data_IF_513561188944
#
_entry.id   IF_513561188944
#
_cell.length_a   1.000
_cell.length_b   1.000
_cell.length_c   1.000
_cell.angle_alpha   90.00
_cell.angle_beta   90.00
_cell.angle_gamma   90.00
#
_symmetry.space_group_name_H-M   'P 1'
#
loop_
_entity.id
_entity.type
_entity.pdbx_description
1 polymer ?
#
# COMPACT_ATOMS: atom_id res chain seq x y z
N UNK A 1 -14.82 -2.84 9.52
CA UNK A 1 -14.58 -1.56 9.86
C UNK A 1 -13.64 -0.89 9.19
N UNK A 2 -14.40 1.22 9.42
CA UNK A 2 -13.91 1.82 8.54
C UNK A 2 -12.71 2.29 8.62
N UNK A 3 -11.54 1.99 7.71
CA UNK A 3 -10.48 2.62 7.77
C UNK A 3 -10.51 4.18 7.33
N UNK A 4 -11.74 4.79 7.56
CA UNK A 4 -11.74 6.43 7.25
C UNK A 4 -10.82 7.22 8.42
N UNK A 5 -9.81 8.00 8.22
CA UNK A 5 -9.10 8.43 8.91
C UNK A 5 -9.83 10.03 8.60
N UNK A 6 -10.19 10.85 9.45
CA UNK A 6 -11.01 12.10 8.65
C UNK A 6 -10.21 12.92 8.48
N UNK A 7 -10.47 13.79 7.77
CA UNK A 7 -9.67 14.48 6.52
C UNK A 7 -8.98 15.63 7.50
N UNK A 8 -9.89 16.17 8.02
CA UNK A 8 -9.69 17.00 9.33
C UNK A 8 -8.47 16.71 10.03
N UNK A 9 -7.92 16.03 10.44
CA UNK A 9 -6.84 15.79 11.18
C UNK A 9 -5.44 16.13 10.60
N UNK A 10 -5.33 16.90 9.23
CA UNK A 10 -4.11 17.63 8.21
C UNK A 10 -4.51 19.00 7.91
N UNK A 11 -3.55 19.74 8.94
CA UNK A 11 -3.82 21.17 8.67
C UNK A 11 -2.54 21.81 8.10
N UNK A 12 -2.67 22.48 6.95
CA UNK A 12 -1.57 22.88 6.71
C UNK A 12 -1.59 24.28 7.17
N UNK A 13 -0.04 24.64 6.75
CA UNK A 13 0.69 25.76 7.75
C UNK A 13 -0.19 26.97 7.23
N UNK A 14 0.10 27.23 5.52
CA UNK A 14 -1.13 28.55 5.34
C UNK A 14 -2.48 28.58 6.11
N UNK A 15 -3.23 27.65 6.42
CA UNK A 15 -4.01 27.86 7.17
C UNK A 15 -4.48 28.10 8.37
N UNK A 16 -3.15 27.44 9.11
CA UNK A 16 -3.16 27.80 10.61
C UNK A 16 -2.68 29.27 10.91
N UNK A 17 -1.73 30.06 10.16
CA UNK A 17 -1.64 30.86 9.72
C UNK A 17 -2.45 32.03 9.37
N UNK A 18 -3.52 31.70 8.61
CA UNK A 18 -4.74 32.71 8.71
C UNK A 18 -6.07 32.47 9.21
N UNK A 19 -5.82 31.48 10.03
CA UNK A 19 -6.09 31.45 11.91
C UNK A 19 -5.65 31.81 12.62
N UNK A 20 -4.30 32.99 12.44
CA UNK A 20 -3.60 33.80 13.54
C UNK A 20 -2.88 33.44 13.93
N UNK A 21 -2.42 32.25 13.76
CA UNK A 21 -1.64 31.43 14.78
C UNK A 21 -0.27 31.80 13.99
N UNK A 22 1.17 31.87 15.25
CA UNK A 22 2.02 32.44 14.06
C UNK A 22 3.14 30.95 14.19
N UNK A 23 4.83 31.26 13.65
CA UNK A 23 5.59 30.26 13.32
C UNK A 23 5.84 29.95 14.61
N UNK A 24 6.23 30.79 15.34
CA UNK A 24 6.03 30.69 17.36
C UNK A 24 5.03 29.70 17.79
N UNK A 25 3.94 30.16 17.85
CA UNK A 25 2.84 29.23 17.92
C UNK A 25 2.99 27.73 17.53
N UNK A 26 3.14 27.56 16.20
CA UNK A 26 2.91 26.18 15.85
C UNK A 26 4.05 25.38 16.68
N UNK A 27 5.84 26.08 16.49
CA UNK A 27 6.58 25.09 16.87
C UNK A 27 6.73 24.97 18.67
N UNK A 28 5.60 25.78 19.32
CA UNK A 28 4.99 25.87 20.77
C UNK A 28 4.16 24.55 20.81
N UNK A 29 3.52 24.53 20.03
CA UNK A 29 2.40 23.40 20.00
C UNK A 29 3.51 21.85 19.53
N UNK A 30 3.70 21.53 18.66
CA UNK A 30 5.03 20.93 18.63
C UNK A 30 5.66 20.05 19.45
N UNK A 31 6.23 21.24 20.41
CA UNK A 31 7.22 21.01 21.34
C UNK A 31 5.99 19.99 22.84
N UNK A 32 4.91 21.17 22.66
CA UNK A 32 4.01 20.64 24.14
C UNK A 32 3.03 19.23 23.51
N UNK A 33 3.11 18.79 22.33
CA UNK A 33 2.95 17.39 21.81
C UNK A 33 1.19 17.43 21.39
N UNK A 34 1.04 18.80 21.25
CA UNK A 34 -0.51 18.79 20.34
C UNK A 34 -0.40 18.55 19.20
N UNK A 35 0.48 19.14 18.27
CA UNK A 35 0.54 18.89 17.11
C UNK A 35 2.14 18.13 16.86
N UNK A 36 2.06 16.92 15.74
CA UNK A 36 3.00 16.27 15.07
C UNK A 36 3.26 16.97 13.43
N UNK A 37 4.22 17.29 13.25
CA UNK A 37 4.75 17.45 11.94
C UNK A 37 4.87 16.52 10.89
N UNK A 38 3.64 16.43 10.11
CA UNK A 38 3.85 15.12 9.00
C UNK A 38 4.74 15.34 8.21
N UNK A 39 4.69 16.18 7.73
CA UNK A 39 5.81 16.83 6.44
C UNK A 39 6.03 18.77 6.63
N UNK A 40 6.66 18.78 5.71
CA UNK A 40 7.20 20.26 5.67
C UNK A 40 5.47 20.90 5.36
N UNK A 41 5.02 21.98 6.10
CA UNK A 41 4.18 22.99 5.96
C UNK A 41 2.24 21.81 5.74
N UNK A 42 2.83 20.95 6.66
CA UNK A 42 1.66 20.05 6.84
C UNK A 42 1.69 19.56 8.59
N UNK A 43 0.56 19.91 9.25
CA UNK A 43 0.45 19.13 11.00
C UNK A 43 -0.46 18.62 11.07
N UNK A 44 -0.47 17.38 12.23
CA UNK A 44 -1.64 17.00 12.32
C UNK A 44 -1.86 17.31 13.73
N UNK A 45 -3.25 16.72 14.29
CA UNK A 45 -3.24 16.88 15.82
C UNK A 45 -2.45 15.23 16.51
N UNK A 46 -1.42 15.26 17.25
CA UNK A 46 -1.28 14.51 18.08
C UNK A 46 -1.74 13.57 18.84
N UNK A 47 -2.59 12.82 17.85
CA UNK A 47 -3.59 11.42 18.78
C UNK A 47 -2.35 10.54 18.88
N UNK A 48 -2.40 9.77 20.20
CA UNK A 48 -1.46 8.46 20.57
C UNK A 48 -0.94 7.88 19.08
N UNK A 49 0.70 7.76 19.42
CA UNK A 49 1.09 7.74 18.14
C UNK A 49 1.39 6.52 17.18
N UNK A 50 0.72 6.86 16.01
CA UNK A 50 0.27 5.74 14.97
C UNK A 50 1.70 4.72 14.83
N UNK A 51 1.68 3.91 15.98
CA UNK A 51 2.93 2.77 15.86
C UNK A 51 2.31 2.15 14.17
N UNK A 52 0.99 2.17 13.31
CA UNK A 52 0.92 1.24 12.49
C UNK A 52 1.72 2.25 11.13
N UNK A 53 2.69 1.57 10.48
CA UNK A 53 3.43 1.90 9.48
C UNK A 53 2.43 2.63 8.47
N UNK A 54 1.10 1.86 8.40
CA UNK A 54 -0.06 2.12 7.02
C UNK A 54 -0.76 3.59 7.45
N UNK A 55 -1.03 3.66 8.87
CA UNK A 55 -2.01 4.78 9.60
C UNK A 55 -0.92 6.26 9.05
N UNK A 56 0.44 5.74 9.82
CA UNK A 56 1.53 6.83 8.94
C UNK A 56 1.68 7.47 8.04
N UNK A 57 1.85 6.06 6.90
CA UNK A 57 1.84 6.56 5.96
C UNK A 57 0.57 7.09 4.77
N UNK A 58 -0.45 7.04 5.29
CA UNK A 58 -1.47 7.05 4.76
C UNK A 58 -1.63 8.61 5.31
N UNK A 59 -1.75 9.05 6.94
CA UNK A 59 -1.08 10.74 6.84
C UNK A 59 0.06 11.50 5.94
N UNK A 60 0.77 10.97 5.46
CA UNK A 60 1.46 11.60 4.70
C UNK A 60 1.49 11.49 3.24
N UNK A 61 0.40 10.68 2.79
CA UNK A 61 -0.52 10.86 1.49
C UNK A 61 -1.30 11.79 1.50
N UNK A 62 -2.06 12.03 2.69
CA UNK A 62 -3.23 13.02 2.40
C UNK A 62 -2.72 14.36 2.75
N UNK A 63 -1.63 14.75 3.50
CA UNK A 63 -0.87 15.84 3.48
C UNK A 63 0.01 16.21 2.36
N UNK A 64 0.49 15.55 1.79
CA UNK A 64 0.93 15.05 0.43
C UNK A 64 -0.53 16.11 -0.66
N UNK A 65 -1.27 14.88 -0.72
CA UNK A 65 -1.72 15.53 -1.79
C UNK A 65 -2.79 16.78 -1.89
N UNK A 66 -2.73 17.41 -0.34
CA UNK A 66 -3.09 18.66 -0.57
C UNK A 66 -2.26 20.05 -0.94
N UNK A 67 -1.21 19.70 -0.88
CA UNK A 67 0.20 19.90 -1.61
C UNK A 67 0.28 19.49 -2.86
N UNK A 68 0.17 19.02 -3.55
CA UNK A 68 0.53 18.43 -4.63
C UNK A 68 -0.69 19.04 -6.33
N UNK A 69 0.75 19.37 -7.00
CA UNK A 69 -0.71 20.30 -7.86
C UNK A 69 -1.21 19.14 -8.97
N UNK A 70 -2.26 19.28 -9.74
CA UNK A 70 -3.18 18.39 -10.04
C UNK A 70 -2.75 17.37 -11.38
N UNK A 71 -2.89 16.74 -11.48
CA UNK A 71 -2.46 15.60 -12.29
C UNK A 71 -1.41 14.13 -12.06
N UNK A 72 -1.36 14.10 -10.54
CA UNK A 72 -0.85 12.92 -9.43
C UNK A 72 -1.86 12.16 -9.08
N UNK A 73 -1.24 10.79 -9.64
CA UNK A 73 -1.89 9.84 -8.78
C UNK A 73 -1.92 9.24 -8.34
N UNK A 74 -2.31 8.76 -6.69
CA UNK A 74 -1.11 7.90 -5.86
C UNK A 74 -1.00 6.58 -6.46
N UNK A 75 -0.07 5.65 -6.17
CA UNK A 75 0.30 4.50 -7.23
C UNK A 75 1.65 3.76 -6.30
N UNK A 76 1.98 2.67 -6.54
CA UNK A 76 2.25 1.80 -5.85
C UNK A 76 2.05 1.39 -3.83
N UNK A 77 3.12 1.66 -3.27
CA UNK A 77 2.74 1.52 -1.34
C UNK A 77 1.74 2.34 -1.32
N UNK A 78 2.24 3.86 -1.76
CA UNK A 78 0.97 4.54 -1.16
C UNK A 78 -0.61 4.16 -1.62
N UNK A 79 -0.74 3.93 -3.04
CA UNK A 79 -2.01 2.72 -3.25
C UNK A 79 -2.53 2.05 -2.56
N UNK A 80 -1.74 0.82 -2.57
CA UNK A 80 -1.43 0.09 -1.44
C UNK A 80 -2.40 0.31 0.18
N UNK A 81 -1.74 1.12 0.71
CA UNK A 81 -2.63 1.74 1.92
C UNK A 81 -3.20 2.45 1.78
N UNK A 82 -4.20 2.55 1.03
CA UNK A 82 -5.00 3.23 0.52
C UNK A 82 -6.37 2.39 0.40
N UNK A 83 -5.70 1.11 -0.15
CA UNK A 83 -6.53 -0.12 -0.94
C UNK A 83 -6.67 -0.67 0.61
N UNK A 84 -5.99 -0.60 1.61
CA UNK A 84 -5.81 -1.97 2.43
C UNK A 84 -5.06 -2.79 2.32
N UNK A 85 -4.25 -2.89 1.72
CA UNK A 85 -2.92 -3.83 1.29
C UNK A 85 -1.65 -3.75 2.60
N UNK A 86 -1.22 -4.97 2.85
CA UNK A 86 -0.23 -4.87 3.59
C UNK A 86 1.33 -4.14 3.18
N UNK A 87 1.74 -3.82 3.84
CA UNK A 87 2.83 -2.91 3.52
C UNK A 87 3.78 -2.49 4.46
N UNK A 88 5.57 -2.34 3.56
CA UNK A 88 6.67 -2.67 4.56
C UNK A 88 7.05 -1.10 4.47
N UNK A 89 7.71 -0.96 5.56
CA UNK A 89 8.44 0.34 5.64
C UNK A 89 9.18 0.91 4.68
N UNK A 90 9.49 -0.25 4.19
CA UNK A 90 10.48 0.65 2.69
C UNK A 90 9.61 0.75 1.39
N UNK A 91 8.70 0.23 1.72
CA UNK A 91 7.72 0.24 0.28
C UNK A 91 6.79 1.63 0.55
N UNK A 92 6.80 1.93 1.90
CA UNK A 92 6.15 3.43 2.38
C UNK A 92 7.14 4.32 2.66
N UNK A 93 8.51 4.52 2.08
CA UNK A 93 9.33 5.44 3.03
C UNK A 93 9.31 6.74 2.15
N UNK A 94 8.41 6.53 1.07
CA UNK A 94 7.79 7.71 0.59
C UNK A 94 6.34 7.54 0.17
N UNK A 95 5.96 8.66 -0.61
CA UNK A 95 4.60 9.10 -1.12
C UNK A 95 4.79 8.91 -2.58
N UNK A 96 4.51 7.83 -3.13
CA UNK A 96 4.28 6.73 -4.48
C UNK A 96 3.40 7.97 -5.25
N UNK A 97 3.76 8.46 -6.52
CA UNK A 97 2.70 9.03 -7.31
C UNK A 97 3.19 8.58 -8.88
N UNK A 98 1.93 8.24 -9.58
CA UNK A 98 2.32 7.99 -10.92
C UNK A 98 1.83 9.41 -11.65
N UNK A 99 2.51 9.68 -12.72
CA UNK A 99 2.05 10.85 -13.52
C UNK A 99 1.57 10.32 -15.06
N UNK A 100 0.80 10.67 -15.40
CA UNK A 100 0.38 9.64 -17.26
C UNK A 100 1.18 10.35 -17.97
N UNK A 101 2.57 10.35 -18.07
CA UNK A 101 3.70 10.55 -19.13
C UNK A 101 4.60 9.35 -19.08
N UNK A 102 5.21 9.41 -20.56
CA UNK A 102 6.39 8.60 -20.88
C UNK A 102 7.91 9.46 -19.98
N UNK A 103 8.64 8.51 -19.23
CA UNK A 103 9.65 8.89 -18.78
C UNK A 103 10.74 8.58 -17.55
N UNK A 104 11.85 8.66 -16.78
CA UNK A 104 12.40 8.59 -15.72
C UNK A 104 11.59 9.02 -15.00
N UNK A 105 11.53 7.89 -13.52
CA UNK A 105 10.72 8.46 -12.30
C UNK A 105 11.93 9.69 -11.98
N UNK A 106 11.37 10.85 -10.64
CA UNK A 106 11.98 11.65 -10.00
C UNK A 106 11.71 11.55 -8.61
N UNK A 107 12.83 11.16 -8.02
CA UNK A 107 12.98 10.99 -6.50
C UNK A 107 12.91 12.37 -5.74
N UNK A 108 12.13 12.68 -4.80
CA UNK A 108 12.35 13.82 -3.91
C UNK A 108 12.40 13.34 -2.51
N UNK A 109 13.14 13.91 -2.04
CA UNK A 109 13.05 13.19 -0.46
C UNK A 109 11.51 12.51 0.14
N UNK A 110 10.31 12.94 -0.13
CA UNK A 110 9.22 12.80 0.59
C UNK A 110 8.27 12.23 -0.31
N UNK A 111 8.68 12.26 -2.04
CA UNK A 111 8.00 12.28 -2.88
C UNK A 111 8.81 11.31 -4.03
N UNK A 112 7.94 9.59 -4.64
CA UNK A 112 8.60 9.18 -5.60
C UNK A 112 7.45 9.15 -6.47
N UNK A 113 8.18 10.02 -7.77
CA UNK A 113 7.39 10.56 -8.97
C UNK A 113 7.64 9.19 -9.95
N UNK A 114 6.45 8.88 -10.47
CA UNK A 114 6.78 7.45 -11.45
C UNK A 114 5.75 7.69 -13.16
N UNK A 115 6.83 7.75 -13.98
CA UNK A 115 6.33 8.10 -15.49
C UNK A 115 5.88 6.63 -15.98
N UNK A 116 4.30 6.57 -16.19
CA UNK A 116 4.21 5.38 -16.73
C UNK A 116 2.63 5.99 -17.18
N UNK A 117 2.45 5.28 -18.82
CA UNK A 117 0.66 5.15 -19.15
C UNK A 117 -0.34 4.84 -18.07
N UNK A 118 -1.10 5.53 -17.82
CA UNK A 118 -2.31 5.26 -17.13
C UNK A 118 -4.06 5.62 -17.98
N UNK A 119 -4.85 4.27 -18.19
CA UNK A 119 -5.37 4.45 -18.88
C UNK A 119 -6.69 4.68 -18.05
N UNK A 120 -7.71 5.63 -18.29
CA UNK A 120 -9.00 6.04 -17.36
C UNK A 120 -9.22 4.83 -16.21
N UNK A 121 -9.65 3.36 -17.07
CA UNK A 121 -10.00 2.62 -16.15
C UNK A 121 -9.33 2.14 -15.17
N UNK A 122 -7.77 2.15 -15.17
CA UNK A 122 -6.98 1.96 -14.10
C UNK A 122 -6.85 3.20 -12.73
N UNK A 123 -7.68 4.38 -12.92
CA UNK A 123 -7.93 5.19 -11.68
C UNK A 123 -8.67 5.32 -11.34
N UNK A 124 -8.96 5.07 -9.76
CA UNK A 124 -10.39 5.18 -8.96
C UNK A 124 -10.52 5.95 -7.92
N UNK A 125 -10.86 6.50 -7.41
CA UNK A 125 -11.12 7.73 -6.23
C UNK A 125 -10.98 6.72 -5.13
N UNK A 126 -10.25 7.16 -4.19
CA UNK A 126 -10.35 6.93 -2.52
C UNK A 126 -10.60 8.12 -1.64
N UNK A 127 -10.97 7.87 -0.97
CA UNK A 127 -11.30 9.43 0.06
C UNK A 127 -11.33 10.62 -0.88
N UNK A 128 -11.88 10.84 -2.13
CA UNK A 128 -12.10 12.06 -3.45
C UNK A 128 -10.56 12.14 -3.80
N UNK A 129 -9.34 10.94 -3.71
CA UNK A 129 -8.14 11.48 -4.43
C UNK A 129 -7.76 10.25 -5.42
N UNK A 130 -7.28 10.67 -6.44
CA UNK A 130 -6.93 9.73 -7.19
C UNK A 130 -6.05 8.60 -6.82
N UNK A 131 -6.46 7.13 -7.27
CA UNK A 131 -5.33 6.31 -6.83
C UNK A 131 -5.47 5.27 -8.19
N UNK A 132 -4.40 4.72 -8.23
CA UNK A 132 -4.91 3.45 -8.79
C UNK A 132 -5.52 2.35 -8.84
N UNK A 133 -5.94 1.64 -9.87
CA UNK A 133 -7.00 0.71 -9.25
C UNK A 133 -6.08 -0.19 -8.84
N UNK A 134 -7.40 -1.08 -8.02
CA UNK A 134 -6.28 -2.44 -7.23
C UNK A 134 -5.65 -3.66 -7.88
N UNK A 135 -6.62 -3.29 -9.50
CA UNK A 135 -5.32 -4.53 -10.10
C UNK A 135 -3.83 -3.68 -10.76
N UNK A 136 -3.98 -2.08 -10.93
CA UNK A 136 -2.69 -1.89 -10.94
C UNK A 136 -1.98 -1.76 -10.19
N UNK A 137 -2.18 -1.22 -8.96
CA UNK A 137 -1.62 -0.96 -7.99
C UNK A 137 -1.42 -2.76 -7.34
N UNK A 138 -1.44 -3.55 -7.45
CA UNK A 138 -0.80 -4.73 -6.82
C UNK A 138 0.33 -5.81 -8.62
N UNK A 139 -0.22 -5.30 -9.73
CA UNK A 139 1.04 -5.44 -10.68
C UNK A 139 1.90 -4.14 -10.77
N UNK A 140 2.05 -3.01 -9.59
CA UNK A 140 2.80 -2.05 -9.90
C UNK A 140 3.86 -2.82 -8.54
N UNK A 141 3.38 -3.01 -7.71
CA UNK A 141 4.00 -4.00 -6.60
C UNK A 141 4.90 -5.43 -6.88
N UNK A 142 4.42 -6.38 -7.78
CA UNK A 142 4.83 -7.01 -8.23
C UNK A 142 6.26 -6.86 -9.27
N UNK A 143 6.20 -5.65 -9.62
CA UNK A 143 7.05 -5.55 -10.58
C UNK A 143 8.00 -5.01 -9.79
N UNK A 144 7.83 -4.61 -8.85
CA UNK A 144 8.83 -3.73 -8.27
C UNK A 144 8.98 -4.01 -6.43
N UNK A 145 8.84 -4.98 -5.89
CA UNK A 145 9.14 -5.21 -4.48
C UNK A 145 9.79 -6.60 -4.45
N UNK A 146 9.73 -7.36 -3.20
CA UNK A 146 10.69 -8.50 -3.07
C UNK A 146 9.47 -9.57 -3.19
N UNK A 147 9.31 -10.89 -4.08
CA UNK A 147 8.43 -11.67 -3.93
C UNK A 147 7.63 -11.94 -2.88
N UNK A 148 8.12 -11.85 -1.48
CA UNK A 148 7.32 -12.59 -0.34
C UNK A 148 6.28 -11.01 -0.06
N UNK A 149 7.25 -9.61 -0.16
CA UNK A 149 5.97 -8.46 0.31
C UNK A 149 4.56 -8.55 -0.85
N UNK A 150 5.15 -8.85 -2.22
CA UNK A 150 4.44 -8.56 -3.41
C UNK A 150 3.37 -9.94 -3.25
N UNK A 151 3.69 -11.00 -3.20
CA UNK A 151 2.42 -11.86 -2.79
C UNK A 151 1.54 -11.90 -1.66
N UNK A 152 2.17 -11.35 -0.36
CA UNK A 152 1.28 -10.93 0.78
C UNK A 152 0.52 -9.94 0.19
N UNK A 153 1.12 -9.43 -0.57
CA UNK A 153 -0.24 -7.76 -1.13
C UNK A 153 -1.80 -8.37 -2.24
N UNK A 154 -0.76 -8.96 -2.98
CA UNK A 154 -1.65 -9.52 -3.93
C UNK A 154 -2.90 -10.93 -3.30
N UNK A 155 -2.28 -11.67 -2.42
CA UNK A 155 -3.08 -12.89 -1.96
C UNK A 155 -4.39 -11.49 -1.27
N UNK A 156 -3.42 -11.05 -0.49
CA UNK A 156 -5.02 -9.74 0.68
C UNK A 156 -5.80 -9.43 -0.69
N UNK A 157 -5.41 -8.52 -2.24
CA UNK A 157 -6.48 -8.00 -2.95
C UNK A 157 -7.21 -9.08 -3.74
N UNK A 158 -6.84 -10.47 -3.58
CA UNK A 158 -7.70 -11.69 -3.65
C UNK A 158 -8.78 -11.88 -3.00
N UNK A 159 -8.21 -11.59 -1.75
CA UNK A 159 -9.73 -11.66 -0.75
C UNK A 159 -10.50 -10.73 -1.05
N UNK A 160 -9.88 -9.46 -1.51
CA UNK A 160 -10.60 -8.53 -1.37
C UNK A 160 -11.57 -8.32 -2.77
N UNK A 161 -11.76 -9.05 -3.64
CA UNK A 161 -12.35 -9.66 -4.62
C UNK A 161 -11.84 -9.02 -5.89
N UNK A 162 -10.43 -9.30 -6.00
CA UNK A 162 -9.28 -8.60 -7.21
C UNK A 162 -9.84 -10.40 -8.24
N UNK A 163 -9.77 -10.38 -9.38
CA UNK A 163 -9.71 -11.29 -9.61
C UNK A 163 -8.40 -11.99 -10.80
N UNK A 164 -7.92 -13.32 -10.62
CA UNK A 164 -7.16 -13.83 -11.52
C UNK A 164 -7.24 -13.29 -13.12
N UNK A 165 -8.59 -13.09 -13.50
CA UNK A 165 -8.57 -12.59 -14.82
C UNK A 165 -7.81 -11.17 -15.33
N UNK A 166 -8.35 -10.70 -14.19
CA UNK A 166 -8.04 -8.97 -14.03
C UNK A 166 -6.61 -9.02 -14.12
N UNK A 167 -5.76 -9.52 -13.45
CA UNK A 167 -4.16 -9.35 -13.20
C UNK A 167 -3.86 -10.21 -14.77
N UNK A 168 -4.36 -11.16 -15.23
CA UNK A 168 -3.83 -11.57 -16.47
C UNK A 168 -3.93 -10.31 -17.87
N UNK A 169 -5.26 -10.04 -17.69
CA UNK A 169 -5.23 -8.58 -18.82
C UNK A 169 -4.21 -7.64 -17.95
N UNK A 170 -3.99 -7.35 -17.42
CA UNK A 170 -2.93 -6.23 -16.50
C UNK A 170 -1.44 -6.83 -17.32
N UNK A 171 -1.21 -7.62 -17.12
CA UNK A 171 -0.09 -8.33 -17.22
C UNK A 171 0.52 -8.20 -19.20
N UNK A 172 -0.76 -8.24 -19.70
CA UNK A 172 -0.57 -8.44 -20.72
C UNK A 172 -0.65 -6.75 -21.52
N UNK A 173 -0.71 -6.16 -20.96
CA UNK A 173 -0.72 -4.45 -21.23
C UNK A 173 0.76 -3.93 -21.07
N UNK A 174 1.20 -4.70 -19.92
CA UNK A 174 2.51 -4.51 -19.25
C UNK A 174 3.50 -5.41 -20.08
N UNK A 175 3.30 -5.63 -21.03
CA UNK A 175 4.25 -7.23 -21.57
C UNK A 175 5.89 -5.87 -21.72
N UNK A 176 5.90 -4.86 -22.14
CA UNK A 176 7.43 -5.13 -21.98
C UNK A 176 8.01 -3.64 -20.96
N UNK A 177 7.24 -3.44 -20.08
CA UNK A 177 7.60 -3.13 -18.80
C UNK A 177 8.32 -3.92 -17.87
N UNK A 178 9.71 -2.82 -17.35
CA UNK A 178 10.75 -3.62 -16.33
C UNK A 178 9.84 -4.02 -15.56
N UNK A 179 10.03 -5.83 -15.03
CA UNK A 179 9.91 -6.33 -13.72
C UNK A 179 8.89 -7.14 -14.03
N UNK A 180 8.28 -7.28 -15.43
CA UNK A 180 6.86 -7.93 -15.62
C UNK A 180 7.37 -9.24 -15.54
N UNK A 181 8.46 -10.17 -15.91
CA UNK A 181 8.63 -10.97 -15.56
C UNK A 181 8.61 -11.92 -14.30
N UNK A 182 9.02 -10.99 -13.38
CA UNK A 182 8.68 -11.10 -11.96
C UNK A 182 7.42 -10.98 -11.37
N UNK A 183 6.41 -9.70 -12.00
CA UNK A 183 5.13 -9.72 -11.36
C UNK A 183 4.15 -10.87 -12.38
N UNK A 184 4.71 -11.40 -13.52
CA UNK A 184 4.11 -13.26 -14.05
C UNK A 184 4.05 -13.77 -12.51
N UNK A 185 5.22 -14.28 -12.36
CA UNK A 185 6.22 -15.10 -11.05
C UNK A 185 5.08 -15.16 -9.79
N UNK A 186 4.86 -13.66 -8.96
CA UNK A 186 3.70 -13.51 -8.24
C UNK A 186 2.71 -13.99 -8.73
N UNK A 187 1.78 -13.15 -9.94
CA UNK A 187 0.61 -13.59 -10.18
C UNK A 187 -0.09 -15.38 -10.30
N UNK A 188 0.81 -15.85 -11.05
CA UNK A 188 1.10 -17.12 -10.70
C UNK A 188 0.76 -17.75 -9.30
N UNK A 189 1.58 -17.56 -8.57
CA UNK A 189 1.90 -17.84 -6.87
C UNK A 189 0.92 -17.41 -6.50
N UNK A 190 -0.09 -16.20 -6.24
CA UNK A 190 -0.54 -15.61 -5.60
C UNK A 190 -1.88 -16.91 -5.22
N UNK A 191 -2.93 -17.04 -4.26
CA UNK A 191 -3.81 -17.91 -3.32
C UNK A 191 -4.66 -16.91 -2.68
N UNK A 192 -5.81 -17.22 -3.09
CA UNK A 192 -6.97 -16.36 -2.36
C UNK A 192 -7.19 -17.10 -0.56
N UNK A 193 -6.67 -18.54 -0.81
CA UNK A 193 -6.59 -19.17 0.45
C UNK A 193 -5.81 -18.78 1.39
N UNK A 194 -4.94 -18.03 1.43
CA UNK A 194 -4.50 -17.33 2.46
C UNK A 194 -4.74 -16.01 2.64
N UNK A 195 -4.73 -16.70 4.89
CA UNK A 195 -5.21 -15.63 5.37
C UNK A 195 -4.97 -14.73 6.33
N UNK A 196 -3.72 -14.28 6.15
CA UNK A 196 -2.57 -14.00 6.72
C UNK A 196 -1.73 -13.37 6.11
N UNK A 197 -1.10 -12.66 6.23
CA UNK A 197 0.46 -11.98 5.70
C UNK A 197 1.88 -13.15 5.98
N UNK A 198 1.65 -13.83 7.34
CA UNK A 198 2.62 -14.78 7.34
C UNK A 198 2.33 -16.11 6.78
N UNK A 199 1.11 -16.50 6.08
CA UNK A 199 1.34 -17.91 5.60
C UNK A 199 1.85 -17.39 4.08
N UNK A 200 1.05 -16.26 3.46
CA UNK A 200 1.46 -15.73 2.38
C UNK A 200 3.19 -15.66 2.26
N UNK A 201 3.79 -14.99 3.66
CA UNK A 201 5.39 -14.99 3.14
C UNK A 201 5.93 -16.67 3.24
N UNK A 202 5.26 -17.63 4.47
CA UNK A 202 6.15 -18.20 4.34
C UNK A 202 5.88 -19.75 2.92
N UNK A 203 4.77 -19.16 2.27
CA UNK A 203 4.46 -20.12 1.21
C UNK A 203 5.68 -19.59 0.40
N UNK A 204 6.22 -18.44 -0.04
CA UNK A 204 7.48 -17.92 -0.74
C UNK A 204 8.43 -18.68 0.02
N UNK A 205 8.97 -18.23 1.23
CA UNK A 205 10.27 -18.90 1.75
C UNK A 205 10.21 -20.31 1.58
N UNK A 206 8.70 -21.03 1.89
CA UNK A 206 9.35 -22.67 1.23
C UNK A 206 9.34 -23.18 -0.17
N UNK A 207 8.82 -22.04 -1.22
CA UNK A 207 9.36 -22.57 -2.39
C UNK A 207 10.67 -21.72 -2.62
N UNK A 208 11.12 -20.81 -2.19
CA UNK A 208 12.48 -20.57 -2.06
C UNK A 208 13.44 -21.57 -1.82
N UNK A 209 13.34 -22.28 -0.85
CA UNK A 209 14.07 -23.36 -0.06
C UNK A 209 13.66 -24.97 -0.93
N UNK A 210 12.67 -24.46 -1.94
CA UNK A 210 12.60 -25.87 -2.79
C UNK A 210 11.54 -26.84 -2.46
N UNK A 211 11.05 -26.33 -0.99
CA UNK A 211 9.99 -27.13 -0.77
C UNK A 211 8.67 -27.21 -0.76
N UNK A 212 7.71 -28.73 -1.15
CA UNK A 212 6.51 -28.73 -1.36
C UNK A 212 5.50 -27.37 -1.53
N UNK A 213 4.64 -27.00 -2.49
CA UNK A 213 3.56 -26.27 -2.23
C UNK A 213 3.23 -26.41 -1.03
N UNK A 214 2.86 -25.64 0.48
CA UNK A 214 2.11 -26.56 1.50
C UNK A 214 0.10 -26.23 1.37
N UNK A 215 -0.21 -27.18 1.29
CA UNK A 215 -1.93 -26.95 1.59
C UNK A 215 -2.62 -26.25 2.42
N UNK A 216 -2.74 -24.98 2.55
CA UNK A 216 -3.46 -23.86 2.73
C UNK A 216 -4.92 -24.34 3.32
N UNK A 217 -5.35 -24.13 4.93
CA UNK A 217 -7.00 -24.50 5.22
C UNK A 217 -6.79 -25.68 5.54
N UNK A 218 -6.24 -26.56 5.33
CA UNK A 218 -6.10 -27.94 5.89
C UNK A 218 -6.61 -28.30 7.25
N UNK A 219 -7.54 -29.47 7.25
CA UNK A 219 -8.66 -29.52 8.56
C UNK A 219 -8.05 -31.07 8.88
N UNK A 220 -6.99 -30.33 10.42
CA UNK A 220 -6.68 -31.31 11.23
C UNK A 220 -7.72 -32.18 11.77
N UNK A 221 -8.35 -33.40 11.59
CA UNK A 221 -9.34 -33.91 12.56
C UNK A 221 -8.44 -34.77 13.25
N UNK A 222 -8.06 -33.88 14.46
CA UNK A 222 -7.63 -35.12 15.76
C UNK A 222 -8.81 -35.96 16.29
N UNK A 223 -8.35 -36.88 17.01
CA UNK A 223 -9.27 -37.94 17.45
C UNK A 223 -9.84 -37.42 18.61
N UNK A 224 -9.48 -36.53 19.44
CA UNK A 224 -10.03 -36.12 20.58
C UNK A 224 -10.65 -34.75 19.79
N UNK A 225 -12.12 -34.10 20.41
CA UNK A 225 -12.64 -33.21 20.24
C UNK A 225 -12.40 -31.56 19.93
N UNK A 226 -10.90 -31.61 20.43
CA UNK A 226 -10.24 -30.26 20.56
C UNK A 226 -9.95 -29.72 18.99
N UNK A 227 -10.98 -28.51 18.92
CA UNK A 227 -10.57 -27.81 17.30
C UNK A 227 -9.39 -27.15 17.57
N UNK A 228 -8.33 -27.51 16.93
CA UNK A 228 -7.05 -26.85 16.45
C UNK A 228 -7.48 -25.75 15.31
N UNK A 229 -7.06 -24.10 15.67
CA UNK A 229 -7.12 -23.45 14.73
C UNK A 229 -6.34 -24.09 13.32
N UNK A 230 -7.19 -23.58 12.28
CA UNK A 230 -6.71 -24.70 11.12
C UNK A 230 -5.23 -23.41 10.67
N UNK A 231 -4.51 -24.53 10.08
CA UNK A 231 -2.59 -24.45 10.16
C UNK A 231 -2.43 -25.13 9.13
N UNK A 232 -0.92 -24.41 8.42
CA UNK A 232 -0.11 -25.32 7.90
C UNK A 232 0.07 -26.22 8.16
N UNK A 233 0.11 -27.22 6.87
CA UNK A 233 0.44 -28.46 6.82
C UNK A 233 2.00 -28.79 5.55
N UNK A 234 3.11 -29.16 5.99
CA UNK A 234 3.84 -29.46 4.83
C UNK A 234 3.27 -30.99 4.82
N UNK A 235 2.99 -31.27 2.99
CA UNK A 235 2.56 -32.73 2.89
C UNK A 235 4.09 -33.39 2.56
#
# INVERSE_FOLDING_TARGET
MSWALPMDDIRLTRSLLEQGYNYGDLRRLERGGELVRVRRGAYARAHEVDQMVEKRHRRLVLATALQLRDGAIFSHGSAAVMHGLPVWPEAVARVHVTRNRRGSGIKRSVVQVHGAPLLPAEIVLIDNFPVTSLTRTVLDLARTLPMTQAVAAGDRALALGLSRKQLGVGLLAMERWPGVRTARRVVEFLDVRSESVGESMSRVCLMEEGLPRPDLQYDLRTRRPTRCPRGFLLG
#
